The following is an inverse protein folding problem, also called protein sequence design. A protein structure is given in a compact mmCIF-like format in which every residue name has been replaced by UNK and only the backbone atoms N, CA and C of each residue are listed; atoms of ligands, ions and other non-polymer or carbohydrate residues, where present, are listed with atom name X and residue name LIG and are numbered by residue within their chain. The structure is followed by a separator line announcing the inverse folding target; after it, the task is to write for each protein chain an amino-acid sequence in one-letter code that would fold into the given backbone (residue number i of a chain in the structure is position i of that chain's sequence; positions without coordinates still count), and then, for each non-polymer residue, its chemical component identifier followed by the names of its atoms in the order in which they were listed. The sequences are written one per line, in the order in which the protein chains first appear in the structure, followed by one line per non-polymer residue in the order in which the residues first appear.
data_IF_709876372116
#
_entry.id   IF_709876372116
#
_cell.length_a   1.000
_cell.length_b   1.000
_cell.length_c   1.000
_cell.angle_alpha   90.00
_cell.angle_beta   90.00
_cell.angle_gamma   90.00
#
_symmetry.space_group_name_H-M   'P 1'
#
loop_
_entity.id
_entity.type
_entity.pdbx_description
1 polymer ?
#
# COMPACT_ATOMS: atom_id res chain seq x y z
N UNK A 1 -0.49 3.61 1.20
CA UNK A 1 -0.54 1.92 1.32
C UNK A 1 1.35 2.51 2.07
N UNK A 2 1.58 2.66 0.31
CA UNK A 2 3.67 2.32 0.54
C UNK A 2 3.81 2.99 2.61
N UNK A 3 3.52 4.35 2.96
CA UNK A 3 3.66 4.66 3.52
C UNK A 3 3.52 3.87 5.11
N UNK A 4 2.32 3.14 5.25
CA UNK A 4 2.34 2.81 5.95
C UNK A 4 2.82 1.22 6.58
N UNK A 5 3.61 0.93 5.09
CA UNK A 5 4.33 -0.28 5.03
C UNK A 5 5.54 -0.06 5.80
N UNK A 6 6.20 1.23 5.38
CA UNK A 6 7.39 1.45 5.66
C UNK A 6 7.39 2.12 7.47
N UNK A 7 6.30 2.23 7.62
CA UNK A 7 6.15 2.77 9.26
C UNK A 7 6.11 1.49 10.00
N UNK A 8 5.16 0.71 9.73
CA UNK A 8 5.47 -1.09 10.24
C UNK A 8 6.61 -1.27 10.26
N UNK A 9 7.08 -1.55 9.17
CA UNK A 9 8.54 -1.93 9.14
C UNK A 9 9.71 -1.65 9.86
N UNK A 10 9.37 -0.10 10.01
CA UNK A 10 10.44 0.89 11.12
C UNK A 10 9.35 0.57 12.68
N UNK A 11 8.91 -0.73 12.86
CA UNK A 11 8.30 -0.31 14.12
C UNK A 11 7.33 1.00 14.66
N UNK A 12 6.91 1.81 14.20
CA UNK A 12 5.98 3.02 14.45
C UNK A 12 4.56 2.41 15.12
N UNK A 13 3.98 2.69 15.89
CA UNK A 13 2.60 3.15 16.33
C UNK A 13 1.49 3.51 15.07
N UNK A 14 0.83 2.73 15.12
CA UNK A 14 -0.23 2.41 13.72
C UNK A 14 -1.66 2.68 13.96
N UNK A 15 -2.46 3.18 13.78
CA UNK A 15 -3.98 3.65 14.18
C UNK A 15 -4.97 3.73 12.77
N UNK A 16 -5.82 2.79 12.51
CA UNK A 16 -6.76 3.10 11.43
C UNK A 16 -7.91 3.47 12.33
N UNK A 17 -8.16 4.54 11.45
CA UNK A 17 -9.86 4.91 12.35
C UNK A 17 -10.48 5.19 11.04
N UNK A 18 -11.90 4.58 11.19
CA UNK A 18 -12.85 4.13 10.65
C UNK A 18 -14.33 4.01 11.10
N UNK A 19 -15.60 4.40 10.59
CA UNK A 19 -16.88 4.53 11.42
C UNK A 19 -17.02 2.58 10.52
N UNK A 20 -16.66 1.98 9.84
CA UNK A 20 -16.44 0.27 9.69
C UNK A 20 -15.76 -0.11 10.06
N UNK A 21 -15.84 -1.57 11.19
CA UNK A 21 -15.18 -2.51 11.80
C UNK A 21 -14.34 -3.29 10.36
N UNK A 22 -15.63 -3.39 9.30
CA UNK A 22 -14.81 -4.62 8.39
C UNK A 22 -13.69 -3.79 7.79
N UNK A 23 -13.39 -2.00 7.55
CA UNK A 23 -13.06 -1.51 6.59
C UNK A 23 -11.43 -1.54 8.01
N UNK A 24 -11.78 -1.51 9.16
CA UNK A 24 -10.64 -1.62 10.38
C UNK A 24 -9.68 -2.86 10.06
N UNK A 25 -10.64 -4.03 9.91
CA UNK A 25 -10.17 -5.48 10.33
C UNK A 25 -9.69 -5.51 8.77
N UNK A 26 -9.75 -5.44 7.50
CA UNK A 26 -9.19 -5.27 6.70
C UNK A 26 -7.99 -4.55 6.47
N UNK A 27 -8.13 -3.40 6.76
CA UNK A 27 -6.72 -2.13 6.69
C UNK A 27 -5.96 -3.04 7.58
N UNK A 28 -6.02 -3.47 8.62
CA UNK A 28 -5.09 -3.72 9.61
C UNK A 28 -4.66 -5.40 9.30
N UNK A 29 -5.77 -6.53 8.57
CA UNK A 29 -4.94 -7.56 8.09
C UNK A 29 -4.10 -7.40 6.62
N UNK A 30 -4.47 -6.35 5.56
CA UNK A 30 -3.79 -5.91 4.20
C UNK A 30 -2.22 -5.66 4.74
N UNK A 31 -2.03 -4.75 5.61
CA UNK A 31 -0.90 -4.11 6.31
C UNK A 31 -0.42 -5.65 6.57
N UNK A 32 -0.38 -6.06 7.52
CA UNK A 32 0.07 -7.66 7.92
C UNK A 32 0.30 -8.20 6.53
N UNK A 33 -0.34 -8.53 5.51
CA UNK A 33 0.15 -9.60 4.66
C UNK A 33 0.60 -9.04 3.81
N UNK A 34 0.64 -7.63 3.11
CA UNK A 34 1.88 -6.98 2.82
C UNK A 34 3.39 -6.66 3.36
N UNK A 35 3.18 -7.08 4.51
CA UNK A 35 5.01 -7.54 5.29
C UNK A 35 5.18 -8.85 5.16
N UNK A 36 4.61 -9.89 4.44
CA UNK A 36 5.26 -11.29 4.12
C UNK A 36 6.83 -11.01 3.35
N UNK A 37 7.50 -11.41 4.02
CA UNK A 37 7.48 -13.18 4.38
C UNK A 37 7.62 -12.37 6.16
N UNK A 38 8.03 -11.25 6.41
CA UNK A 38 8.45 -11.17 7.64
C UNK A 38 7.08 -11.66 8.48
N UNK A 39 7.10 -11.57 10.01
CA UNK A 39 5.99 -11.12 10.58
C UNK A 39 6.06 -10.59 11.81
N UNK A 40 4.83 -9.67 11.94
CA UNK A 40 5.24 -8.69 13.19
C UNK A 40 4.30 -9.49 14.06
N UNK A 41 5.25 -8.90 14.72
CA UNK A 41 5.80 -9.12 16.70
C UNK A 41 5.12 -8.04 17.78
N UNK A 42 4.50 -7.48 17.40
CA UNK A 42 4.06 -6.75 18.34
C UNK A 42 2.56 -6.28 18.47
N UNK A 43 1.90 -5.13 19.00
CA UNK A 43 0.40 -5.34 19.55
C UNK A 43 -0.18 -5.41 18.28
N UNK A 44 -1.20 -6.19 17.70
CA UNK A 44 -2.12 -5.78 16.67
C UNK A 44 -3.68 -6.50 17.54
N UNK A 45 -4.20 -5.12 16.88
CA UNK A 45 -5.38 -4.95 17.78
C UNK A 45 -6.51 -4.45 16.77
N UNK A 46 -7.70 -5.33 16.09
CA UNK A 46 -7.71 -4.68 14.54
C UNK A 46 -9.16 -3.94 14.67
N UNK A 47 -9.84 -4.31 16.19
CA UNK A 47 -10.98 -3.11 16.50
C UNK A 47 -10.66 -3.34 18.32
N UNK A 48 -10.21 -2.00 18.41
CA UNK A 48 -10.20 -1.49 19.80
C UNK A 48 -11.23 -1.14 20.56
N UNK A 49 -11.91 -1.80 21.46
CA UNK A 49 -12.99 -1.44 22.21
C UNK A 49 -12.69 -0.30 23.72
N UNK A 50 -13.29 0.41 23.74
CA UNK A 50 -13.68 1.99 24.20
C UNK A 50 -13.12 1.62 25.27
N UNK A 51 -13.29 0.56 26.28
CA UNK A 51 -12.68 0.70 27.63
C UNK A 51 -11.19 0.89 27.65
N UNK A 52 -10.69 -0.45 26.53
CA UNK A 52 -8.91 -0.18 26.13
C UNK A 52 -8.49 0.98 25.57
N UNK A 53 -8.55 2.22 25.98
CA UNK A 53 -8.08 3.97 24.63
C UNK A 53 -6.83 4.10 25.38
N UNK A 54 -6.53 3.40 26.41
CA UNK A 54 -5.42 3.89 27.36
C UNK A 54 -4.11 3.37 26.90
N UNK A 55 -4.59 1.80 26.30
CA UNK A 55 -3.51 1.15 25.51
C UNK A 55 -2.77 2.03 24.13
N UNK A 56 -3.41 2.85 23.91
CA UNK A 56 -3.08 3.98 22.84
C UNK A 56 -1.91 4.79 22.72
N UNK A 57 -2.04 4.62 24.57
CA UNK A 57 -0.38 5.62 25.12
C UNK A 57 0.53 4.70 25.11
N UNK A 58 0.40 3.01 25.52
CA UNK A 58 1.70 2.26 25.21
C UNK A 58 3.14 2.81 24.93
N UNK A 59 4.20 2.91 24.87
CA UNK A 59 5.46 3.18 24.60
C UNK A 59 5.63 1.73 23.24
N UNK A 60 5.02 1.40 23.60
CA UNK A 60 5.37 -0.23 22.39
C UNK A 60 4.96 0.08 21.03
N UNK A 61 5.23 -0.40 20.08
CA UNK A 61 4.74 -0.33 18.70
C UNK A 61 3.38 -0.88 18.35
N UNK A 62 2.55 -0.73 17.77
CA UNK A 62 1.08 -1.61 17.67
C UNK A 62 0.58 -0.92 16.16
N UNK A 63 -0.20 -1.90 15.77
CA UNK A 63 -0.84 -2.00 15.07
C UNK A 63 -2.68 -2.24 15.22
N UNK A 64 -3.29 -1.13 15.74
CA UNK A 64 -4.81 -0.74 15.94
C UNK A 64 -5.91 -0.04 15.15
N UNK A 65 -6.73 -0.65 15.51
CA UNK A 65 -8.37 -0.17 14.86
C UNK A 65 -8.84 0.64 15.90
N UNK A 66 -9.28 1.85 15.55
CA UNK A 66 -10.31 2.65 16.50
C UNK A 66 -11.63 3.14 15.84
N UNK A 67 -12.41 2.74 16.34
CA UNK A 67 -14.11 3.51 15.50
C UNK A 67 -13.73 5.24 15.41
N UNK A 68 -14.67 5.84 14.62
CA UNK A 68 -14.19 7.22 14.39
C UNK A 68 -14.54 7.93 15.26
N UNK A 69 -15.61 6.89 15.79
CA UNK A 69 -16.59 7.44 17.28
C UNK A 69 -15.39 8.57 18.67
N UNK A 70 -14.50 7.88 18.67
CA UNK A 70 -13.46 8.22 19.26
C UNK A 70 -11.93 9.00 18.96
N UNK A 71 -12.29 9.84 17.61
CA UNK A 71 -11.32 10.72 17.32
C UNK A 71 -10.91 11.55 17.72
N UNK A 72 -11.68 12.09 18.74
CA UNK A 72 -11.29 13.18 19.52
C UNK A 72 -9.95 13.15 20.57
N UNK A 73 -10.56 12.07 20.68
CA UNK A 73 -9.69 11.20 21.52
C UNK A 73 -8.02 10.69 21.13
N UNK A 74 -8.23 10.52 20.10
CA UNK A 74 -7.19 9.88 19.23
C UNK A 74 -6.06 10.87 18.92
N UNK A 75 -7.05 12.15 18.40
CA UNK A 75 -5.93 13.32 17.58
C UNK A 75 -5.01 14.14 19.16
N UNK A 76 -5.33 13.80 20.00
CA UNK A 76 -4.59 13.70 21.42
C UNK A 76 -2.86 13.28 20.97
N UNK A 77 -3.09 11.98 20.37
CA UNK A 77 -1.61 10.93 20.67
C UNK A 77 -0.33 11.97 19.43
N UNK A 78 0.28 11.91 20.61
CA UNK A 78 1.86 12.54 19.66
C UNK A 78 2.92 11.74 19.28
N UNK A 79 2.32 10.60 19.24
CA UNK A 79 3.76 9.74 18.39
C UNK A 79 3.09 8.36 17.56
N UNK A 80 1.89 8.96 17.18
CA UNK A 80 1.00 7.41 16.49
C UNK A 80 0.37 7.98 15.00
N UNK A 81 0.84 7.55 14.04
CA UNK A 81 0.35 7.52 12.79
C UNK A 81 -0.88 7.08 12.69
N UNK A 82 -1.75 8.30 12.13
CA UNK A 82 -2.98 7.97 12.26
C UNK A 82 -3.75 7.62 10.85
N UNK A 83 -3.80 6.65 10.60
CA UNK A 83 -4.56 6.34 9.11
C UNK A 83 -6.15 6.65 8.60
N UNK A 84 -7.09 7.98 8.36
CA UNK A 84 -8.29 7.69 8.67
C UNK A 84 -9.03 7.05 7.18
N UNK A 85 -9.47 5.70 7.46
CA UNK A 85 -9.72 5.74 6.04
C UNK A 85 -11.12 5.50 5.40
N UNK A 86 -11.61 6.90 6.22
CA UNK A 86 -13.28 7.49 5.71
C UNK A 86 -13.16 8.07 4.95
N UNK A 87 -11.84 9.33 5.73
CA UNK A 87 -11.41 10.91 4.84
C UNK A 87 -10.68 10.80 3.76
N UNK A 88 -9.56 8.93 4.06
CA UNK A 88 -8.12 8.92 2.81
C UNK A 88 -6.93 9.38 3.11
N UNK A 89 -7.48 9.77 4.37
CA UNK A 89 -5.75 10.61 5.08
C UNK A 89 -4.96 9.79 5.99
N UNK A 90 -3.58 9.79 6.06
CA UNK A 90 -2.59 10.25 7.31
C UNK A 90 -2.03 11.15 7.00
N UNK A 91 -2.51 10.74 8.86
CA UNK A 91 -1.61 12.06 9.91
C UNK A 91 -0.79 11.30 10.22
N UNK A 92 0.26 11.92 10.34
CA UNK A 92 1.69 11.82 11.06
C UNK A 92 2.68 12.74 12.04
N UNK A 93 2.80 12.37 13.20
CA UNK A 93 2.65 13.99 13.93
C UNK A 93 4.14 14.22 13.85
N UNK A 94 4.64 15.58 14.13
CA UNK A 94 5.75 16.30 14.13
C UNK A 94 7.13 15.50 14.50
N UNK A 95 6.96 14.63 15.55
CA UNK A 95 8.16 14.12 15.98
C UNK A 95 8.09 12.58 15.50
N UNK A 96 7.68 12.06 14.47
CA UNK A 96 7.19 10.40 14.42
C UNK A 96 7.72 10.92 12.62
N UNK A 97 9.64 10.34 12.80
CA UNK A 97 10.33 10.69 11.07
C UNK A 97 10.06 8.99 10.99
N UNK A 98 9.50 8.99 9.70
CA UNK A 98 9.63 7.11 9.19
C UNK A 98 10.32 7.65 7.77
N UNK A 99 11.68 6.45 8.01
CA UNK A 99 12.43 5.96 6.70
C UNK A 99 11.27 5.33 5.76
N UNK A 100 12.08 5.78 4.63
CA UNK A 100 10.84 5.66 3.51
C UNK A 100 12.03 4.75 2.63
N UNK A 101 11.56 4.12 1.96
CA UNK A 101 12.20 2.79 0.53
C UNK A 101 13.38 3.93 0.12
N UNK A 102 14.43 3.30 0.08
CA UNK A 102 15.46 4.18 -0.34
C UNK A 102 15.04 4.13 -2.25
N UNK A 103 15.53 4.58 -2.90
CA UNK A 103 15.51 4.72 -4.45
C UNK A 103 16.58 3.80 -5.07
N UNK A 104 16.28 3.51 -5.94
CA UNK A 104 15.08 3.06 -7.00
C UNK A 104 14.06 2.54 -6.86
N UNK A 105 14.15 2.04 -5.24
CA UNK A 105 12.85 0.86 -5.44
C UNK A 105 12.04 1.62 -4.67
N UNK A 106 11.53 2.77 -4.20
CA UNK A 106 10.53 3.14 -4.07
C UNK A 106 9.69 3.46 -5.24
N UNK A 107 10.41 4.17 -6.36
CA UNK A 107 9.76 4.76 -7.83
C UNK A 107 9.15 3.14 -8.11
N UNK A 108 10.04 2.23 -8.42
CA UNK A 108 10.00 0.83 -9.01
C UNK A 108 8.50 0.06 -8.39
N UNK A 109 8.22 0.26 -7.16
CA UNK A 109 7.48 -0.03 -6.63
C UNK A 109 5.99 -0.01 -6.88
N UNK A 110 6.36 1.40 -6.72
CA UNK A 110 5.09 2.87 -6.72
C UNK A 110 4.35 2.33 -8.26
N UNK A 111 5.44 2.53 -8.89
CA UNK A 111 5.21 2.41 -10.56
C UNK A 111 4.44 1.16 -10.62
N UNK A 112 4.87 -0.45 -10.39
CA UNK A 112 4.33 -1.81 -10.41
C UNK A 112 2.85 -2.10 -9.71
N UNK A 113 2.62 -1.25 -8.42
CA UNK A 113 1.69 -1.15 -7.45
C UNK A 113 -0.14 -0.57 -8.82
N UNK A 114 0.79 1.31 -9.06
CA UNK A 114 -0.25 1.33 -9.97
C UNK A 114 -0.60 0.81 -11.11
N UNK A 115 -0.30 0.35 -11.66
CA UNK A 115 0.22 -0.45 -13.10
C UNK A 115 -1.47 -1.84 -12.35
N UNK A 116 -1.13 -2.20 -11.33
CA UNK A 116 -2.20 -2.95 -10.50
C UNK A 116 -3.33 -2.54 -10.59
N UNK A 117 -3.51 -1.44 -9.71
CA UNK A 117 -4.55 -0.95 -9.31
C UNK A 117 -5.45 0.23 -10.45
N UNK A 118 -4.61 0.41 -11.24
CA UNK A 118 -5.23 1.30 -12.58
C UNK A 118 -5.01 0.55 -13.79
N UNK A 119 -5.44 -0.84 -14.11
CA UNK A 119 -4.83 -1.50 -15.53
C UNK A 119 -5.08 -0.20 -16.65
N UNK A 120 -6.00 0.32 -16.70
CA UNK A 120 -5.98 1.31 -18.02
C UNK A 120 -4.84 2.22 -18.26
N UNK A 121 -4.19 2.11 -16.95
CA UNK A 121 -2.99 3.03 -17.26
C UNK A 121 -1.77 2.20 -18.46
N UNK A 122 -2.13 1.05 -18.81
CA UNK A 122 -1.30 0.34 -19.52
C UNK A 122 -1.38 0.87 -21.26
N UNK A 123 -2.90 1.63 -21.22
CA UNK A 123 -3.01 1.78 -23.01
C UNK A 123 -2.82 3.24 -22.91
N UNK A 124 -3.07 4.04 -21.72
CA UNK A 124 -3.23 5.54 -21.41
C UNK A 124 -2.21 6.14 -22.36
N UNK A 125 -1.12 5.84 -23.09
CA UNK A 125 -0.33 6.26 -23.72
C UNK A 125 -0.93 6.57 -25.61
N UNK A 126 -2.08 6.11 -25.59
CA UNK A 126 -2.38 5.27 -26.98
C UNK A 126 -3.73 6.02 -27.21
N UNK A 127 -4.27 7.02 -25.46
CA UNK A 127 -5.15 8.03 -25.31
C UNK A 127 -5.16 9.16 -26.66
N UNK A 128 -4.00 9.72 -27.01
CA UNK A 128 -3.62 10.65 -28.09
C UNK A 128 -2.93 10.06 -29.25
N UNK A 129 -3.53 9.45 -30.08
CA UNK A 129 -3.15 8.94 -31.03
C UNK A 129 -2.25 10.12 -32.03
N UNK A 130 -1.21 10.32 -32.70
CA UNK A 130 -1.21 11.46 -33.46
C UNK A 130 -1.81 11.44 -34.58
N UNK A 131 -2.81 12.69 -35.13
CA UNK A 131 -3.00 12.73 -36.76
C UNK A 131 -2.18 12.18 -37.76
N UNK A 132 -1.36 11.45 -37.77
CA UNK A 132 -0.67 10.65 -39.04
C UNK A 132 -0.98 9.38 -39.71
N UNK A 133 -2.28 9.46 -40.63
CA UNK A 133 -1.83 9.15 -41.44
C UNK A 133 -3.21 9.99 -42.41
N UNK A 134 -2.03 10.22 -44.06
CA UNK A 134 -2.66 11.29 -44.53
C UNK A 134 -4.21 11.10 -45.91
N UNK A 135 -5.64 11.46 -45.27
CA UNK A 135 -6.08 10.51 -46.01
C UNK A 135 -5.75 11.39 -47.79
N UNK A 136 -5.15 10.98 -48.31
CA UNK A 136 -4.81 10.80 -50.37
C UNK A 136 -5.84 10.47 -50.95
N UNK A 137 -6.69 11.45 -51.25
CA UNK A 137 -7.41 11.42 -51.93
C UNK A 137 -8.23 10.36 -52.36
N UNK A 138 -10.07 10.49 -51.92
CA UNK A 138 -10.91 10.57 -52.92
C UNK A 138 -12.38 10.73 -52.53
N UNK A 139 -12.48 11.94 -53.47
CA UNK A 139 -13.66 12.51 -52.96
C UNK A 139 -14.96 11.99 -53.41
N UNK A 140 -15.94 12.68 -52.46
CA UNK A 140 -17.20 12.87 -52.68
C UNK A 140 -17.90 13.64 -51.62
N UNK A 141 -18.68 14.67 -51.56
CA UNK A 141 -20.33 15.41 -51.61
C UNK A 141 -20.98 15.15 -50.04
N UNK A 142 -21.34 15.84 -49.44
CA UNK A 142 -22.62 16.58 -49.06
C UNK A 142 -22.29 17.66 -47.68
N UNK A 143 -22.91 18.38 -47.63
CA UNK A 143 -22.93 19.30 -46.53
C UNK A 143 -23.86 19.16 -45.71
N UNK A 144 -23.46 19.45 -44.66
CA UNK A 144 -24.79 19.32 -43.24
C UNK A 144 -23.95 19.13 -41.70
N UNK A 145 -24.50 20.62 -41.08
CA UNK A 145 -23.98 20.75 -39.92
C UNK A 145 -24.50 20.05 -39.15
N UNK A 146 -23.27 19.45 -37.98
CA UNK A 146 -23.90 18.49 -36.82
C UNK A 146 -22.86 17.62 -36.13
N UNK A 147 -22.41 18.73 -34.72
CA UNK A 147 -22.32 18.21 -33.70
C UNK A 147 -20.91 17.11 -33.45
N UNK A 148 -19.94 17.35 -32.88
CA UNK A 148 -18.73 15.85 -32.64
C UNK A 148 -19.72 15.04 -31.84
N UNK A 149 -18.76 13.49 -32.06
CA UNK A 149 -19.81 12.61 -31.68
C UNK A 149 -19.35 12.49 -29.78
N UNK A 150 -20.14 12.90 -28.98
CA UNK A 150 -20.39 12.65 -27.75
C UNK A 150 -18.96 11.97 -27.37
N UNK A 151 -18.25 11.70 -26.80
CA UNK A 151 -17.15 10.62 -25.66
C UNK A 151 -18.48 9.76 -25.28
N UNK A 152 -18.96 8.75 -25.35
CA UNK A 152 -19.82 7.95 -24.28
C UNK A 152 -18.94 7.84 -22.63
N UNK A 153 -18.82 8.28 -21.74
CA UNK A 153 -18.37 7.55 -20.14
C UNK A 153 -19.02 5.97 -20.04
N UNK A 154 -18.34 5.55 -20.79
CA UNK A 154 -18.56 3.94 -20.39
C UNK A 154 -17.79 3.83 -19.08
N UNK A 155 -17.45 4.81 -18.09
CA UNK A 155 -16.54 4.34 -17.01
C UNK A 155 -18.04 4.78 -15.51
N UNK A 156 -18.76 3.51 -16.16
CA UNK A 156 -20.13 2.64 -14.99
C UNK A 156 -19.61 1.43 -14.72
N UNK A 157 -18.88 1.24 -13.77
CA UNK A 157 -19.01 0.61 -12.32
C UNK A 157 -18.10 0.43 -11.71
N UNK A 158 -18.77 1.30 -10.53
CA UNK A 158 -18.54 1.80 -9.27
C UNK A 158 -18.16 0.05 -8.43
N UNK A 159 -17.23 -0.48 -8.36
CA UNK A 159 -17.40 -1.54 -7.62
C UNK A 159 -16.75 -1.71 -6.56
N UNK A 160 -17.62 -2.57 -5.25
CA UNK A 160 -17.76 -2.92 -4.11
C UNK A 160 -15.60 -3.40 -3.85
N UNK A 161 -15.57 -2.61 -2.46
CA UNK A 161 -14.30 -2.33 -1.66
C UNK A 161 -13.95 -3.91 -1.64
N UNK A 162 -13.96 -5.12 -2.37
CA UNK A 162 -13.22 -5.94 -2.32
C UNK A 162 -12.82 -6.33 -3.79
N UNK A 163 -11.36 -6.25 -3.64
CA UNK A 163 -10.22 -6.52 -4.76
C UNK A 163 -10.50 -7.73 -5.04
N UNK A 164 -10.69 -7.73 -6.61
CA UNK A 164 -10.60 -9.07 -7.30
C UNK A 164 -9.64 -10.04 -7.13
N UNK A 165 -9.95 -11.31 -6.81
CA UNK A 165 -9.09 -12.52 -5.93
C UNK A 165 -7.79 -12.41 -6.94
N UNK A 166 -7.39 -11.85 -8.03
CA UNK A 166 -6.33 -11.63 -8.96
C UNK A 166 -5.35 -10.42 -8.73
N UNK A 167 -6.16 -9.38 -8.22
CA UNK A 167 -5.81 -8.21 -8.12
C UNK A 167 -4.69 -8.23 -6.59
N UNK A 168 -5.56 -8.81 -5.82
CA UNK A 168 -5.12 -9.11 -4.31
C UNK A 168 -3.31 -9.56 -4.77
N UNK A 169 -3.39 -10.84 -5.29
CA UNK A 169 -2.39 -11.52 -5.63
C UNK A 169 -1.19 -10.89 -6.10
N UNK A 170 -1.56 -10.02 -7.13
CA UNK A 170 -0.71 -9.58 -8.11
C UNK A 170 0.34 -8.32 -6.88
N UNK A 171 -1.01 -7.26 -6.33
CA UNK A 171 -0.11 -6.34 -5.45
C UNK A 171 0.51 -6.93 -4.56
N UNK A 172 0.07 -8.49 -3.46
CA UNK A 172 1.37 -9.56 -2.52
C UNK A 172 2.28 -9.54 -3.22
N UNK A 173 2.47 -9.69 -4.52
CA UNK A 173 3.57 -10.29 -5.54
C UNK A 173 4.79 -9.12 -5.74
N UNK A 174 4.02 -7.94 -5.82
CA UNK A 174 4.42 -6.72 -5.83
C UNK A 174 5.74 -6.46 -4.50
N UNK A 175 4.71 -6.57 -3.47
CA UNK A 175 5.47 -6.42 -2.32
C UNK A 175 6.53 -7.41 -1.95
N UNK A 176 6.12 -8.96 -2.28
CA UNK A 176 7.16 -10.24 -2.25
C UNK A 176 8.43 -9.99 -3.24
N UNK A 177 8.33 -9.30 -4.40
CA UNK A 177 9.78 -8.83 -5.29
C UNK A 177 10.14 -7.85 -4.31
N UNK A 178 9.56 -6.33 -3.53
CA UNK A 178 10.36 -5.84 -2.78
C UNK A 178 10.95 -6.17 -1.65
N UNK A 179 10.74 -7.13 -1.09
CA UNK A 179 11.17 -8.20 0.00
C UNK A 179 12.70 -8.73 -0.82
N UNK A 180 12.24 -9.48 -2.00
CA UNK A 180 13.84 -10.43 -2.55
C UNK A 180 14.60 -8.92 -2.52
N UNK A 181 14.16 -7.52 -3.23
CA UNK A 181 15.17 -6.80 -3.29
C UNK A 181 15.87 -6.32 -2.10
N UNK A 182 15.15 -5.80 -1.23
CA UNK A 182 15.57 -5.01 -0.03
C UNK A 182 16.53 -6.00 0.62
N UNK A 183 16.21 -7.61 0.53
CA UNK A 183 16.97 -8.07 1.33
C UNK A 183 18.33 -9.02 0.60
N UNK A 184 18.12 -8.43 -0.79
CA UNK A 184 19.26 -8.81 -1.53
C UNK A 184 20.44 -8.70 -0.91
N UNK A 185 21.26 -10.02 -1.08
CA UNK A 185 22.11 -10.42 -0.25
C UNK A 185 22.70 -10.53 1.10
N UNK A 186 20.90 -10.40 1.58
CA UNK A 186 21.71 -10.98 3.32
C UNK A 186 22.18 -12.65 3.54
N UNK A 187 21.81 -13.22 2.18
CA UNK A 187 22.30 -14.68 2.55
C UNK A 187 24.38 -14.61 2.37
N UNK A 188 24.76 -13.75 1.74
CA UNK A 188 26.24 -13.26 2.20
C UNK A 188 26.35 -12.88 3.92
N UNK A 189 25.61 -13.25 4.87
CA UNK A 189 25.86 -12.78 5.72
C UNK A 189 25.12 -13.59 6.78
N UNK A 190 24.83 -15.02 5.91
CA UNK A 190 24.72 -16.41 6.83
C UNK A 190 26.49 -17.27 6.43
N UNK A 191 26.92 -17.63 8.03
CA UNK A 191 27.74 -18.14 8.39
C UNK A 191 27.44 -19.77 8.48
N UNK A 192 28.07 -20.89 8.00
CA UNK A 192 27.41 -21.92 8.30
C UNK A 192 29.05 -22.37 8.80
N UNK A 193 28.29 -22.95 10.04
CA UNK A 193 29.61 -23.63 11.21
C UNK A 193 29.30 -25.20 10.95
N UNK A 194 29.95 -26.25 10.84
CA UNK A 194 29.93 -27.38 10.05
C UNK A 194 30.46 -28.13 11.52
N UNK A 195 30.96 -27.95 12.67
CA UNK A 195 32.22 -28.53 13.37
C UNK A 195 30.89 -29.36 14.51
N UNK A 196 29.96 -28.95 14.30
CA UNK A 196 28.96 -29.78 15.41
C UNK A 196 27.86 -31.14 13.44
N UNK A 197 27.84 -32.10 14.59
CA UNK A 197 27.50 -33.18 13.97
C UNK A 197 26.03 -33.01 12.99
N UNK A 198 25.17 -31.44 13.71
CA UNK A 198 24.47 -30.82 13.19
C UNK A 198 24.38 -29.42 12.38
N UNK A 199 24.87 -29.15 11.23
CA UNK A 199 25.42 -27.87 11.27
C UNK A 199 24.37 -26.49 11.48
N UNK A 200 25.22 -25.75 12.10
CA UNK A 200 24.45 -24.54 12.97
C UNK A 200 24.88 -23.44 11.72
N UNK A 201 23.75 -22.17 11.23
CA UNK A 201 23.50 -21.12 10.49
C UNK A 201 23.72 -20.29 11.45
N UNK A 202 24.42 -19.48 11.62
CA UNK A 202 24.68 -17.92 12.05
C UNK A 202 25.07 -16.97 11.22
N UNK A 203 24.16 -15.51 11.47
CA UNK A 203 23.59 -14.18 10.83
C UNK A 203 24.57 -13.30 11.42
N UNK A 204 25.99 -12.86 11.19
CA UNK A 204 26.70 -12.05 11.05
C UNK A 204 26.43 -10.71 10.81
N UNK A 205 25.77 -10.17 11.30
CA UNK A 205 25.57 -8.66 11.14
C UNK A 205 26.53 -8.15 10.76
N UNK A 206 27.02 -7.86 9.54
CA UNK A 206 27.89 -6.84 9.25
C UNK A 206 27.84 -5.20 9.70
N UNK A 207 28.57 -4.76 10.45
CA UNK A 207 28.38 -3.48 10.51
C UNK A 207 27.94 -2.31 9.88
#
# INVERSE_FOLDING_TARGET
VLFLFCAALTEHKILFLSSSYQRLTDACRALLALMFPLKYSFTYVPILPAQLLEVLSTPTPFIIGVHSIFQSETQELLDVVIADLDGGTVNVPECVHISLLPEPLLQQTREALSMVLDPELEVADLAFLPSTISASSLKMQVSGAGVPPRAHPLCQHRAHLVLPPRQDKEIRAVFLRLFAQLLQGYRWCLHIIRIHPEPVIRFHKVR
#
